data_IF_907034047112
#
_entry.id   IF_907034047112
#
_cell.length_a   1.000
_cell.length_b   1.000
_cell.length_c   1.000
_cell.angle_alpha   90.00
_cell.angle_beta   90.00
_cell.angle_gamma   90.00
#
_symmetry.space_group_name_H-M   'P 1'
#
loop_
_entity.id
_entity.type
_entity.pdbx_description
1 polymer ?
#
# COMPACT_ATOMS: atom_id res chain seq x y z
N UNK A 1 -20.66 2.52 -3.12
CA UNK A 1 -20.12 2.35 -4.56
C UNK A 1 -18.84 3.09 -3.77
N UNK A 2 -17.69 1.92 -3.46
CA UNK A 2 -16.25 2.02 -3.28
C UNK A 2 -15.46 3.38 -3.81
N UNK A 3 -15.24 3.94 -2.91
CA UNK A 3 -14.28 5.18 -3.53
C UNK A 3 -12.72 4.43 -3.50
N UNK A 4 -12.13 4.77 -5.17
CA UNK A 4 -10.84 3.88 -5.41
C UNK A 4 -10.22 5.12 -5.92
N UNK A 5 -9.12 5.03 -5.12
CA UNK A 5 -8.01 6.14 -5.42
C UNK A 5 -6.66 5.06 -6.18
N UNK A 6 -5.88 6.13 -6.07
CA UNK A 6 -4.48 5.42 -6.70
C UNK A 6 -3.17 6.25 -5.97
N UNK A 7 -2.94 5.48 -6.17
CA UNK A 7 -0.62 5.80 -5.28
C UNK A 7 0.32 5.96 -6.14
N UNK A 8 1.11 6.88 -5.67
CA UNK A 8 2.29 7.56 -6.59
C UNK A 8 3.34 6.56 -7.32
N UNK A 9 3.35 5.40 -6.17
CA UNK A 9 4.51 3.99 -7.18
C UNK A 9 3.72 3.87 -8.38
N UNK A 10 2.48 3.64 -8.54
CA UNK A 10 1.60 3.65 -9.67
C UNK A 10 2.45 4.39 -11.25
N UNK A 11 2.74 5.66 -10.79
CA UNK A 11 4.04 6.22 -11.43
C UNK A 11 5.65 6.36 -11.26
N UNK A 12 5.64 5.14 -10.43
CA UNK A 12 7.20 5.02 -10.16
C UNK A 12 7.65 6.10 -9.21
N UNK A 13 6.83 6.42 -8.76
CA UNK A 13 7.33 7.50 -7.07
C UNK A 13 7.79 6.77 -5.95
N UNK A 14 8.77 6.16 -6.24
CA UNK A 14 9.11 5.83 -4.86
C UNK A 14 9.82 6.15 -3.51
N UNK A 15 10.66 7.65 -3.94
CA UNK A 15 10.91 9.06 -3.14
C UNK A 15 10.44 9.92 -3.49
N UNK A 16 10.65 11.02 -2.58
CA UNK A 16 10.81 12.43 -2.59
C UNK A 16 11.13 13.60 -3.66
N UNK A 17 12.36 13.20 -4.22
CA UNK A 17 13.20 13.62 -5.36
C UNK A 17 13.44 12.79 -6.38
N UNK A 18 14.05 13.36 -7.33
CA UNK A 18 14.48 12.79 -8.92
C UNK A 18 13.77 12.09 -9.25
N UNK A 19 12.20 11.81 -9.42
CA UNK A 19 11.35 11.61 -9.70
C UNK A 19 10.95 12.68 -11.44
N UNK A 20 10.59 11.05 -12.51
CA UNK A 20 10.16 11.57 -13.74
C UNK A 20 9.05 12.72 -13.77
N UNK A 21 8.01 12.80 -12.66
CA UNK A 21 7.09 13.41 -12.91
C UNK A 21 7.31 14.82 -11.74
N UNK A 22 6.82 15.71 -11.92
CA UNK A 22 6.87 16.62 -11.09
C UNK A 22 5.32 16.20 -10.04
N UNK A 23 4.74 16.54 -8.74
CA UNK A 23 3.52 16.84 -8.22
C UNK A 23 2.24 17.35 -9.03
N UNK A 24 2.40 18.41 -9.67
CA UNK A 24 1.62 18.83 -10.62
C UNK A 24 0.96 17.48 -11.50
N UNK A 25 1.96 17.64 -12.66
CA UNK A 25 2.12 16.38 -13.58
C UNK A 25 1.54 14.70 -12.89
N UNK A 26 1.95 14.34 -12.04
CA UNK A 26 1.37 13.24 -11.00
C UNK A 26 -0.29 13.65 -10.63
N UNK A 27 -0.75 14.47 -10.29
CA UNK A 27 -2.21 15.17 -9.27
C UNK A 27 -2.62 15.52 -10.81
N UNK A 28 -2.25 15.81 -12.09
CA UNK A 28 -2.79 16.29 -13.32
C UNK A 28 -3.30 14.82 -13.89
N UNK A 29 -2.38 13.60 -14.00
CA UNK A 29 -2.66 12.44 -14.91
C UNK A 29 -3.13 11.86 -14.00
N UNK A 30 -3.17 11.60 -12.03
CA UNK A 30 -4.11 11.01 -11.46
C UNK A 30 -6.06 11.66 -11.54
N UNK A 31 -6.06 13.31 -12.21
CA UNK A 31 -7.29 13.46 -12.39
C UNK A 31 -7.54 12.49 -14.04
N UNK A 32 -6.99 13.12 -14.57
CA UNK A 32 -6.94 12.40 -16.19
C UNK A 32 -7.71 11.37 -15.71
N UNK A 33 -6.86 9.97 -15.95
CA UNK A 33 -7.37 8.70 -15.56
C UNK A 33 -8.28 8.79 -14.70
N UNK A 34 -9.11 9.39 -14.28
CA UNK A 34 -10.64 9.62 -13.74
C UNK A 34 -10.59 9.17 -11.96
N UNK A 35 -9.38 9.38 -11.35
CA UNK A 35 -9.54 9.03 -10.22
C UNK A 35 -10.20 10.28 -9.39
N UNK A 36 -10.69 10.17 -8.16
CA UNK A 36 -10.93 11.20 -7.62
C UNK A 36 -10.28 11.49 -6.24
N UNK A 37 -9.69 10.45 -6.03
CA UNK A 37 -8.97 10.53 -4.77
C UNK A 37 -7.28 9.60 -4.76
N UNK A 38 -6.39 10.39 -4.19
CA UNK A 38 -4.85 9.51 -4.24
C UNK A 38 -4.65 9.58 -2.87
N UNK A 39 -3.33 8.28 -2.67
CA UNK A 39 -2.22 8.69 -1.58
C UNK A 39 -1.07 9.99 -1.71
N UNK A 40 -0.68 10.27 -0.55
CA UNK A 40 0.21 11.10 -0.50
C UNK A 40 1.43 10.74 -0.83
N UNK A 41 2.01 9.27 -1.07
CA UNK A 41 3.32 8.83 -1.09
C UNK A 41 4.45 9.12 -0.39
N UNK A 42 5.53 9.38 -1.13
CA UNK A 42 6.85 9.20 -0.20
C UNK A 42 6.50 10.83 0.55
N UNK A 43 6.88 10.75 1.86
CA UNK A 43 6.73 12.42 2.13
C UNK A 43 7.87 13.31 1.58
N UNK A 44 7.57 14.81 1.61
CA UNK A 44 7.97 15.42 0.63
C UNK A 44 7.95 15.34 -1.22
N UNK A 45 6.99 14.08 -1.34
CA UNK A 45 6.69 14.43 -2.99
C UNK A 45 5.82 15.56 -3.39
N UNK A 46 4.95 15.40 -3.01
CA UNK A 46 3.69 16.05 -2.58
C UNK A 46 3.98 17.44 -1.35
N UNK A 47 3.46 18.43 -1.19
CA UNK A 47 3.46 19.56 -0.74
C UNK A 47 3.33 19.06 1.01
N UNK A 48 4.44 19.22 1.79
CA UNK A 48 3.78 18.86 2.94
C UNK A 48 3.70 19.65 4.32
N UNK A 49 3.16 21.50 3.70
CA UNK A 49 2.68 22.49 4.31
C UNK A 49 0.72 21.85 3.36
N UNK A 50 0.28 21.56 4.88
CA UNK A 50 -1.55 21.28 4.50
C UNK A 50 -2.01 22.02 3.91
N UNK A 51 -1.90 23.50 3.89
CA UNK A 51 -2.80 24.47 3.33
C UNK A 51 -2.53 24.53 1.89
N UNK A 52 -1.04 23.94 1.48
CA UNK A 52 -0.19 23.83 0.07
C UNK A 52 -0.99 22.68 -0.83
N UNK A 53 -0.84 21.87 -0.09
CA UNK A 53 -1.76 20.37 -0.23
C UNK A 53 -2.87 20.42 -0.93
N UNK A 54 -3.57 20.56 0.41
CA UNK A 54 -5.09 21.05 0.40
C UNK A 54 -5.24 21.94 -1.03
N UNK A 55 -4.74 22.67 -0.90
CA UNK A 55 -4.39 23.63 -2.27
C UNK A 55 -4.65 22.97 -3.87
N UNK A 56 -3.45 21.89 -4.07
CA UNK A 56 -2.94 21.60 -4.86
C UNK A 56 -4.05 19.98 -5.17
N UNK A 57 -4.80 19.63 -4.61
CA UNK A 57 -5.53 18.39 -4.69
C UNK A 57 -6.94 18.86 -4.93
N UNK A 58 -7.47 20.56 -4.22
CA UNK A 58 -8.49 21.24 -4.09
C UNK A 58 -9.00 21.62 -5.99
N UNK A 59 -7.99 22.30 -6.05
CA UNK A 59 -7.92 22.71 -7.71
C UNK A 59 -8.30 21.85 -8.66
N UNK A 60 -7.70 19.91 -8.23
CA UNK A 60 -8.03 19.23 -9.63
C UNK A 60 -8.91 18.55 -8.67
N UNK A 61 -10.06 18.97 -8.08
CA UNK A 61 -11.37 18.15 -7.02
C UNK A 61 -10.74 16.47 -6.70
N UNK A 62 -9.55 16.57 -6.17
CA UNK A 62 -9.02 15.54 -5.79
C UNK A 62 -8.66 15.13 -4.46
N UNK A 63 -9.15 14.56 -3.50
CA UNK A 63 -9.19 13.95 -2.36
C UNK A 63 -8.39 13.52 -1.64
N UNK A 64 -7.17 13.53 -0.45
CA UNK A 64 -6.33 12.37 -0.05
C UNK A 64 -7.20 11.66 1.04
N UNK A 65 -6.44 10.71 0.08
CA UNK A 65 -7.18 9.59 1.27
C UNK A 65 -6.40 8.65 2.33
N UNK A 66 -4.68 8.79 2.13
CA UNK A 66 -3.68 8.54 3.42
C UNK A 66 -2.79 8.59 3.08
N UNK A 67 -1.62 8.30 3.67
CA UNK A 67 -0.22 8.69 3.73
C UNK A 67 -0.14 6.91 3.76
N UNK A 68 1.24 6.58 3.11
CA UNK A 68 2.30 5.42 3.30
C UNK A 68 3.49 6.07 3.80
N UNK A 69 3.92 4.90 4.85
CA UNK A 69 4.98 5.80 5.45
C UNK A 69 6.03 3.69 5.39
N UNK A 70 7.02 4.16 5.17
CA UNK A 70 8.10 2.86 4.99
C UNK A 70 9.05 3.21 5.73
N UNK A 71 9.24 2.26 6.79
CA UNK A 71 10.24 2.19 7.92
C UNK A 71 10.95 1.11 8.56
N UNK A 72 12.16 1.00 8.59
CA UNK A 72 13.01 -0.20 9.25
C UNK A 72 12.84 -0.28 10.56
N UNK A 73 11.68 -1.13 10.75
CA UNK A 73 11.14 -1.63 11.78
C UNK A 73 11.46 -2.84 13.06
N UNK A 74 12.55 -3.35 12.36
CA UNK A 74 13.26 -4.62 12.83
C UNK A 74 14.51 -3.57 13.52
N UNK A 75 14.90 -2.58 13.63
CA UNK A 75 16.14 -1.91 14.15
C UNK A 75 15.61 -1.17 15.05
N UNK A 76 16.04 -1.02 16.26
CA UNK A 76 15.32 -0.52 17.20
C UNK A 76 16.21 1.24 17.48
N UNK A 77 17.21 1.70 16.84
CA UNK A 77 17.88 2.66 17.06
C UNK A 77 17.14 3.65 16.14
N UNK A 78 16.30 3.33 15.01
CA UNK A 78 15.33 3.92 14.50
C UNK A 78 14.18 4.50 14.59
N UNK A 79 13.63 3.94 16.47
CA UNK A 79 11.96 4.54 17.19
C UNK A 79 12.16 5.69 17.03
N UNK A 80 12.85 6.56 17.13
CA UNK A 80 12.92 8.20 17.72
C UNK A 80 12.92 8.85 16.31
N UNK A 81 13.20 8.07 14.80
CA UNK A 81 12.98 8.50 13.38
C UNK A 81 11.50 8.51 13.54
N UNK A 82 11.39 7.19 13.51
CA UNK A 82 9.53 7.13 13.35
C UNK A 82 8.85 7.52 13.87
N UNK A 83 8.86 7.72 15.43
CA UNK A 83 7.94 9.14 15.77
C UNK A 83 7.88 10.06 15.63
N UNK A 84 9.01 10.86 14.90
CA UNK A 84 8.94 12.14 14.79
C UNK A 84 8.41 11.95 13.34
N UNK A 85 8.69 11.14 12.27
CA UNK A 85 8.06 10.86 11.01
C UNK A 85 6.26 10.81 11.22
N UNK A 86 6.15 10.11 12.04
CA UNK A 86 4.68 9.71 12.66
C UNK A 86 4.12 11.30 12.86
N UNK A 87 4.92 12.48 13.43
CA UNK A 87 3.87 13.06 14.22
C UNK A 87 4.22 14.06 13.05
N UNK A 88 4.80 14.56 12.14
CA UNK A 88 4.89 14.79 10.42
C UNK A 88 3.64 14.77 10.11
N UNK A 89 3.54 13.11 9.44
CA UNK A 89 2.29 12.48 8.93
C UNK A 89 1.40 13.13 9.31
N UNK A 90 0.94 12.91 10.90
CA UNK A 90 -0.27 12.40 11.77
C UNK A 90 -0.76 13.57 11.64
N UNK A 91 -0.08 15.19 11.75
CA UNK A 91 -0.20 16.67 11.89
C UNK A 91 -0.64 16.62 9.93
N UNK A 92 -0.03 16.66 8.94
CA UNK A 92 -0.42 16.48 7.47
C UNK A 92 -1.61 16.11 7.42
N UNK A 93 -1.59 14.70 7.85
CA UNK A 93 -2.89 14.29 7.17
C UNK A 93 -4.04 14.64 7.88
N UNK A 94 -4.33 14.92 8.88
CA UNK A 94 -5.01 15.44 9.42
C UNK A 94 -5.37 16.92 9.10
N UNK A 95 -4.77 17.57 9.09
CA UNK A 95 -4.92 19.04 8.58
C UNK A 95 -5.33 18.93 7.07
N UNK A 96 -4.94 17.80 6.08
CA UNK A 96 -5.35 17.60 5.15
C UNK A 96 -6.74 17.36 4.85
N UNK A 97 -6.93 17.10 6.30
CA UNK A 97 -8.99 16.11 5.93
C UNK A 97 -8.77 14.79 5.84
N UNK A 98 -7.83 14.03 5.79
CA UNK A 98 -7.70 12.36 5.82
C UNK A 98 -7.42 11.75 7.13
N UNK A 99 -7.93 10.61 7.41
CA UNK A 99 -7.55 10.11 8.54
C UNK A 99 -7.13 8.96 8.69
N UNK A 100 -6.32 8.34 7.27
CA UNK A 100 -5.47 7.08 7.54
C UNK A 100 -3.94 7.84 7.16
N UNK A 101 -3.12 6.82 7.68
CA UNK A 101 -2.02 6.11 7.66
C UNK A 101 -1.92 4.81 7.85
N UNK A 102 -0.92 4.18 6.33
CA UNK A 102 -0.39 2.89 6.23
C UNK A 102 1.04 2.69 6.65
N UNK A 103 1.03 2.26 7.54
CA UNK A 103 3.25 1.57 7.81
C UNK A 103 3.77 0.11 7.44
N UNK A 104 4.47 0.37 6.52
CA UNK A 104 5.45 -0.85 6.40
C UNK A 104 6.86 -1.06 6.76
N UNK A 105 7.10 -2.00 6.76
CA UNK A 105 8.32 -2.38 6.57
C UNK A 105 9.45 -2.04 5.77
N UNK A 106 10.65 -1.76 5.75
CA UNK A 106 11.79 -1.27 4.92
C UNK A 106 12.70 -2.50 4.49
N UNK A 107 12.25 -3.14 3.00
CA UNK A 107 12.36 -4.69 2.72
C UNK A 107 13.80 -4.49 1.90
N UNK A 108 14.17 -3.31 1.92
CA UNK A 108 15.76 -3.48 1.40
C UNK A 108 16.83 -2.80 2.37
N UNK A 109 16.43 -2.59 3.54
CA UNK A 109 17.09 -2.83 5.06
C UNK A 109 17.81 -4.17 5.07
N UNK A 110 17.36 -5.31 4.74
CA UNK A 110 17.70 -6.77 5.13
C UNK A 110 19.29 -6.79 4.34
N UNK A 111 19.92 -7.76 4.58
CA UNK A 111 20.65 -8.22 3.79
C UNK A 111 20.24 -9.38 2.50
N UNK A 112 21.13 -8.94 1.78
CA UNK A 112 20.63 -10.09 0.60
C UNK A 112 20.48 -11.20 0.75
N UNK A 113 19.66 -12.12 0.18
CA UNK A 113 19.30 -13.73 0.61
C UNK A 113 18.96 -13.71 1.54
N UNK A 114 18.53 -12.83 3.13
CA UNK A 114 17.87 -12.61 4.08
C UNK A 114 16.82 -11.80 3.84
N UNK A 115 15.76 -11.30 3.14
CA UNK A 115 15.08 -10.47 3.39
C UNK A 115 13.56 -11.04 4.40
N UNK A 116 13.20 -9.89 5.08
CA UNK A 116 12.24 -10.24 5.91
C UNK A 116 12.91 -11.26 7.21
N UNK A 117 14.19 -11.78 7.10
CA UNK A 117 14.82 -12.53 8.21
C UNK A 117 14.70 -12.08 9.76
N UNK A 118 13.75 -12.10 10.47
CA UNK A 118 14.20 -11.42 11.98
C UNK A 118 13.81 -12.46 12.72
N UNK A 119 15.30 -12.48 14.15
CA UNK A 119 15.07 -12.88 15.35
C UNK A 119 13.70 -12.72 16.49
N UNK A 120 13.53 -13.55 17.63
CA UNK A 120 12.77 -12.55 18.22
C UNK A 120 12.82 -11.65 18.70
N UNK A 121 14.01 -11.23 19.13
CA UNK A 121 14.27 -9.61 19.26
C UNK A 121 13.81 -8.53 18.29
N UNK A 122 14.62 -8.80 17.14
CA UNK A 122 13.79 -8.03 16.53
C UNK A 122 12.02 -8.21 15.80
N UNK A 123 11.62 -9.04 16.65
CA UNK A 123 10.36 -9.19 16.11
C UNK A 123 9.68 -8.52 17.60
N UNK A 124 10.04 -8.45 18.64
CA UNK A 124 9.53 -7.82 19.53
C UNK A 124 9.68 -6.47 19.23
N UNK A 125 10.81 -5.95 18.51
CA UNK A 125 11.00 -4.55 18.51
C UNK A 125 10.43 -3.95 17.01
N UNK A 126 9.80 -4.69 16.28
CA UNK A 126 8.98 -4.65 15.07
C UNK A 126 7.33 -4.18 16.01
N UNK A 127 7.05 -5.53 16.68
CA UNK A 127 5.82 -4.94 17.49
C UNK A 127 5.48 -3.80 18.51
N UNK A 128 6.58 -3.18 18.98
CA UNK A 128 6.90 -2.17 19.50
C UNK A 128 6.58 -0.78 18.79
N UNK A 129 7.43 -1.08 18.01
CA UNK A 129 7.02 0.04 16.95
C UNK A 129 6.12 0.22 16.46
N UNK A 130 5.12 -0.86 15.70
CA UNK A 130 4.14 -0.48 15.29
C UNK A 130 2.71 -0.26 16.35
N UNK A 131 2.90 -0.80 17.77
CA UNK A 131 2.23 -0.30 18.83
C UNK A 131 2.76 1.23 19.33
N UNK A 132 3.49 1.35 19.26
CA UNK A 132 4.13 3.38 19.41
C UNK A 132 3.48 3.99 18.47
N UNK A 133 3.59 3.98 17.37
CA UNK A 133 3.27 4.52 16.01
C UNK A 133 1.89 4.62 16.30
N UNK A 134 0.78 3.26 16.10
CA UNK A 134 -0.42 3.27 16.51
C UNK A 134 -1.37 4.16 17.12
N UNK A 135 -0.63 3.73 18.44
CA UNK A 135 -0.86 4.70 19.58
C UNK A 135 -0.92 6.30 19.43
N UNK A 136 0.42 6.35 19.32
CA UNK A 136 0.39 8.13 18.35
C UNK A 136 -0.13 8.99 17.35
N UNK A 137 -0.79 7.63 16.72
CA UNK A 137 -1.68 8.25 15.16
C UNK A 137 -3.15 8.62 15.54
N UNK A 138 -3.19 7.98 16.90
CA UNK A 138 -4.66 7.66 17.39
C UNK A 138 -4.77 8.78 18.30
N UNK A 139 -4.22 8.98 19.24
CA UNK A 139 -4.09 9.63 20.34
C UNK A 139 -4.07 11.31 19.76
N UNK A 140 -3.01 11.22 19.60
CA UNK A 140 -2.82 12.95 19.62
C UNK A 140 -3.25 12.86 17.88
N UNK A 141 -3.51 12.87 16.82
CA UNK A 141 -3.96 13.18 15.58
C UNK A 141 -5.88 12.61 15.21
N UNK A 142 -5.77 11.67 16.16
CA UNK A 142 -7.58 10.67 15.77
C UNK A 142 -7.39 10.10 14.45
N UNK A 143 -6.07 9.68 13.99
CA UNK A 143 -6.17 9.09 12.68
C UNK A 143 -5.82 7.30 12.89
N UNK A 144 -6.85 6.41 11.84
CA UNK A 144 -6.51 5.37 11.99
C UNK A 144 -5.22 4.87 11.40
N UNK A 145 -4.28 4.00 11.90
CA UNK A 145 -3.51 3.24 11.51
C UNK A 145 -3.65 2.05 10.87
N UNK A 146 -3.37 1.39 9.84
CA UNK A 146 -2.88 0.46 9.05
C UNK A 146 -1.67 0.18 9.30
N UNK A 147 -1.25 -1.54 9.22
CA UNK A 147 -0.37 -2.15 8.61
C UNK A 147 -0.30 -2.37 7.37
N UNK A 148 0.74 -2.39 6.23
CA UNK A 148 0.81 -2.96 5.32
C UNK A 148 1.94 -4.55 5.12
N UNK A 149 1.37 -5.22 5.13
CA UNK A 149 2.02 -6.83 4.52
C UNK A 149 2.89 -6.09 3.71
N UNK A 150 4.12 -6.32 3.33
CA UNK A 150 4.85 -6.27 2.10
C UNK A 150 5.87 -7.31 1.71
N UNK A 151 5.91 -7.89 0.49
CA UNK A 151 6.75 -8.99 -0.17
C UNK A 151 8.38 -8.07 -0.20
N UNK A 152 9.10 -9.28 0.57
CA UNK A 152 10.37 -8.66 1.20
C UNK A 152 11.23 -8.32 2.31
N UNK A 153 9.66 -8.57 3.15
CA UNK A 153 9.75 -7.80 4.00
C UNK A 153 9.56 -8.65 5.27
N UNK A 154 9.27 -8.41 6.90
CA UNK A 154 9.36 -9.42 8.05
C UNK A 154 8.01 -9.89 8.32
N UNK A 155 7.12 -8.91 7.45
CA UNK A 155 5.37 -9.47 7.10
C UNK A 155 4.89 -9.69 6.24
N UNK A 156 5.09 -10.77 5.61
CA UNK A 156 5.00 -10.79 4.09
C UNK A 156 4.30 -12.41 3.28
N UNK A 157 3.85 -13.29 4.43
CA UNK A 157 3.38 -14.49 4.33
C UNK A 157 2.12 -14.24 5.53
N UNK A 158 0.99 -15.18 5.69
CA UNK A 158 0.08 -15.73 6.07
C UNK A 158 0.16 -15.88 7.38
N UNK A 159 1.51 -16.99 7.85
CA UNK A 159 2.18 -17.06 9.05
C UNK A 159 2.44 -15.53 10.06
N UNK A 160 3.23 -14.88 9.05
CA UNK A 160 3.48 -13.82 10.12
C UNK A 160 2.53 -12.59 9.84
N UNK A 161 1.69 -12.77 8.94
CA UNK A 161 0.58 -11.92 9.12
C UNK A 161 -0.41 -12.53 10.75
N UNK A 162 -0.57 -13.41 10.53
CA UNK A 162 -1.01 -14.07 11.74
C UNK A 162 -0.43 -13.79 12.72
N UNK A 163 0.69 -13.82 12.79
CA UNK A 163 1.49 -13.15 13.79
C UNK A 163 1.74 -12.02 14.51
N UNK A 164 1.95 -10.95 13.44
CA UNK A 164 1.47 -9.51 13.87
C UNK A 164 -0.08 -9.39 14.33
N UNK A 165 -1.00 -9.78 13.78
CA UNK A 165 -2.18 -9.70 14.21
C UNK A 165 -2.76 -10.53 15.53
N UNK A 166 -1.67 -11.54 16.26
CA UNK A 166 -1.66 -11.54 17.52
C UNK A 166 -1.17 -11.06 18.50
N UNK A 167 -0.05 -10.43 17.76
CA UNK A 167 0.81 -9.83 18.76
C UNK A 167 0.88 -8.05 19.11
N UNK A 168 -0.21 -7.87 18.32
CA UNK A 168 -0.69 -6.70 18.37
C UNK A 168 -2.16 -6.10 17.69
N UNK A 169 -2.93 -5.16 17.62
CA UNK A 169 -4.11 -4.38 17.49
C UNK A 169 -4.36 -3.55 16.41
N UNK A 170 -3.19 -3.40 15.33
CA UNK A 170 -3.09 -3.09 14.50
C UNK A 170 -4.38 -4.00 13.54
N UNK A 171 -4.41 -3.10 12.58
CA UNK A 171 -5.55 -3.47 11.46
C UNK A 171 -4.40 -3.82 9.97
N UNK A 172 -4.80 -4.25 9.23
CA UNK A 172 -4.28 -4.34 7.75
C UNK A 172 -4.85 -3.35 6.67
N UNK A 173 -3.38 -3.11 5.94
CA UNK A 173 -3.76 -2.86 4.49
C UNK A 173 -3.63 -3.36 3.48
N UNK A 174 -4.48 -4.45 3.30
CA UNK A 174 -4.60 -5.64 2.64
C UNK A 174 -3.80 -5.16 1.40
N UNK A 175 -2.89 -5.84 0.93
CA UNK A 175 -2.81 -5.70 -0.46
C UNK A 175 -2.63 -7.39 -1.28
N UNK A 176 -3.87 -7.04 -2.10
CA UNK A 176 -3.89 -8.28 -2.70
C UNK A 176 -3.04 -9.14 -3.71
N UNK A 177 -2.02 -7.81 -4.16
CA UNK A 177 -0.55 -8.73 -4.99
C UNK A 177 0.24 -9.37 -4.43
N UNK A 178 1.00 -8.39 -3.06
CA UNK A 178 1.51 -8.37 -2.62
C UNK A 178 1.56 -9.91 -1.66
N UNK A 179 0.35 -10.33 -1.30
CA UNK A 179 -0.34 -11.47 -0.78
C UNK A 179 -0.03 -12.36 -1.63
N UNK A 180 -0.84 -11.97 -2.61
CA UNK A 180 -1.21 -13.15 -4.08
C UNK A 180 0.52 -13.73 -4.30
N UNK A 181 1.89 -12.87 -4.42
CA UNK A 181 2.93 -12.78 -4.95
C UNK A 181 3.62 -14.75 -4.33
N UNK A 182 3.38 -14.56 -2.72
CA UNK A 182 3.24 -16.20 -2.41
C UNK A 182 2.79 -17.67 -3.12
N UNK A 183 1.72 -17.60 -3.94
CA UNK A 183 0.84 -18.03 -4.27
C UNK A 183 -0.47 -18.32 -3.18
N UNK A 184 -0.64 -17.19 -2.22
CA UNK A 184 -1.84 -17.16 -1.66
C UNK A 184 -3.06 -16.94 -2.42
N UNK A 185 -4.27 -16.88 -1.78
CA UNK A 185 -5.52 -16.88 -2.20
C UNK A 185 -6.23 -15.75 -1.41
N UNK A 186 -5.51 -13.75 -1.64
CA UNK A 186 -6.02 -12.89 -0.61
C UNK A 186 -7.76 -13.13 -0.94
N UNK A 187 -8.69 -13.34 -1.38
CA UNK A 187 -10.15 -13.33 -1.30
C UNK A 187 -10.55 -14.44 0.32
N UNK A 188 -10.01 -15.39 -0.19
CA UNK A 188 -10.01 -16.59 1.21
C UNK A 188 -9.49 -15.92 2.39
N UNK A 189 -7.94 -15.63 2.14
CA UNK A 189 -7.51 -15.00 3.36
C UNK A 189 -8.26 -13.37 4.48
N UNK A 190 -8.45 -12.59 3.22
CA UNK A 190 -9.42 -11.37 3.74
C UNK A 190 -10.73 -11.78 3.98
N UNK A 191 -11.34 -12.89 3.80
CA UNK A 191 -12.40 -13.79 4.92
C UNK A 191 -12.01 -13.58 6.45
N UNK A 192 -10.96 -14.70 6.48
CA UNK A 192 -10.69 -15.15 7.61
C UNK A 192 -10.33 -14.49 8.33
N UNK A 193 -9.31 -12.84 8.02
CA UNK A 193 -9.21 -12.00 9.08
C UNK A 193 -10.05 -10.96 8.64
N UNK A 194 -10.89 -10.30 7.96
CA UNK A 194 -12.13 -9.83 8.04
C UNK A 194 -11.93 -8.63 9.39
N UNK A 195 -12.47 -8.76 10.19
CA UNK A 195 -12.54 -7.70 11.04
C UNK A 195 -11.18 -7.08 11.42
N UNK A 196 -10.32 -7.50 10.69
CA UNK A 196 -8.80 -6.63 10.63
C UNK A 196 -8.52 -5.86 9.72
N UNK A 197 -9.34 -5.53 8.39
CA UNK A 197 -9.20 -5.04 7.29
C UNK A 197 -9.46 -3.91 7.41
N UNK A 198 -8.95 -3.12 7.63
CA UNK A 198 -8.79 -1.57 7.34
C UNK A 198 -8.93 -0.66 6.55
N UNK A 199 -7.75 -1.06 5.49
CA UNK A 199 -7.41 -0.43 4.18
C UNK A 199 -6.88 -1.60 3.17
N UNK A 200 -7.43 -1.47 1.65
CA UNK A 200 -7.42 -2.53 0.70
C UNK A 200 -6.50 -1.92 -0.17
N UNK A 201 -5.23 -2.23 -0.66
CA UNK A 201 -4.98 -1.98 -2.29
C UNK A 201 -5.14 -3.02 -3.10
N UNK A 202 -5.28 -2.74 -4.03
CA UNK A 202 -5.35 -3.62 -5.31
C UNK A 202 -4.14 -3.49 -6.07
N UNK A 203 -3.48 -5.23 -5.90
CA UNK A 203 -2.74 -5.08 -7.30
C UNK A 203 -2.59 -6.63 -7.94
N UNK A 204 -2.18 -6.61 -8.26
CA UNK A 204 -2.14 -7.88 -8.94
C UNK A 204 -0.68 -8.34 -9.46
N UNK A 205 -0.79 -9.60 -9.62
CA UNK A 205 0.69 -10.46 -10.18
C UNK A 205 0.81 -11.14 -11.77
N UNK A 206 2.24 -10.98 -11.65
CA UNK A 206 2.29 -12.05 -13.14
C UNK A 206 2.17 -13.34 -12.78
N UNK A 207 1.74 -14.26 -13.50
CA UNK A 207 1.43 -15.68 -13.07
C UNK A 207 2.97 -16.22 -13.39
N UNK A 208 3.45 -16.28 -13.97
CA UNK A 208 4.88 -16.64 -14.41
C UNK A 208 6.05 -16.62 -13.23
N UNK A 209 6.20 -15.05 -13.32
CA UNK A 209 6.88 -14.91 -12.24
C UNK A 209 6.82 -15.14 -10.96
N UNK A 210 5.29 -15.12 -10.27
CA UNK A 210 5.15 -15.13 -9.47
C UNK A 210 5.25 -17.17 -9.14
N UNK A 211 5.58 -18.10 -9.79
CA UNK A 211 5.63 -19.11 -10.40
C UNK A 211 6.88 -19.47 -9.81
N UNK A 212 7.78 -19.00 -10.41
CA UNK A 212 9.31 -19.15 -10.05
C UNK A 212 9.72 -18.50 -8.64
N UNK A 213 9.09 -17.38 -8.42
CA UNK A 213 9.53 -17.02 -6.60
C UNK A 213 8.94 -18.36 -5.58
N UNK A 214 7.38 -18.79 -6.03
CA UNK A 214 7.35 -19.88 -5.34
C UNK A 214 7.81 -20.90 -5.05
N UNK A 215 8.48 -21.26 -6.02
CA UNK A 215 9.43 -22.61 -6.29
C UNK A 215 11.10 -22.33 -5.92
N UNK A 216 11.20 -21.10 -5.15
CA UNK A 216 12.09 -20.23 -4.99
C UNK A 216 13.70 -20.33 -5.97
N UNK A 217 12.87 -20.22 -7.51
CA UNK A 217 14.16 -19.87 -8.35
C UNK A 217 14.46 -19.03 -8.66
N UNK A 218 13.96 -17.61 -8.15
CA UNK A 218 14.17 -16.07 -7.94
C UNK A 218 13.98 -15.44 -6.58
N UNK A 219 14.59 -14.72 -6.18
CA UNK A 219 13.91 -14.14 -4.84
C UNK A 219 13.33 -12.68 -5.40
N UNK A 220 12.87 -12.37 -4.24
CA UNK A 220 12.20 -11.40 -3.53
C UNK A 220 12.22 -10.07 -4.79
N UNK A 221 13.88 -9.76 -4.57
CA UNK A 221 14.78 -8.70 -5.55
C UNK A 221 14.44 -8.96 -7.00
N UNK A 222 14.50 -10.18 -6.84
CA UNK A 222 15.02 -10.99 -8.73
C UNK A 222 13.63 -11.08 -9.27
N UNK A 223 12.15 -11.40 -8.34
CA UNK A 223 11.03 -10.79 -8.44
C UNK A 223 10.50 -9.91 -9.04
N UNK A 224 10.72 -8.85 -8.19
CA UNK A 224 10.75 -7.22 -8.52
C UNK A 224 11.27 -6.72 -9.75
N UNK A 225 12.71 -7.09 -9.82
CA UNK A 225 13.31 -6.66 -11.50
C UNK A 225 13.00 -7.15 -12.46
N UNK A 226 12.28 -8.60 -12.30
CA UNK A 226 11.41 -8.99 -13.04
C UNK A 226 9.80 -8.83 -13.98
N UNK A 227 9.54 -7.81 -12.68
CA UNK A 227 8.46 -7.21 -13.08
C UNK A 227 6.91 -8.11 -12.37
N UNK A 228 7.25 -8.36 -11.26
CA UNK A 228 6.32 -9.71 -10.42
C UNK A 228 4.34 -8.91 -10.48
N UNK A 229 4.51 -7.76 -10.57
CA UNK A 229 3.55 -6.94 -10.14
C UNK A 229 2.51 -7.29 -11.70
N UNK A 230 1.48 -7.11 -12.55
CA UNK A 230 0.83 -6.94 -13.32
C UNK A 230 -0.26 -5.91 -13.25
N UNK A 231 -0.80 -5.50 -14.46
CA UNK A 231 -2.40 -4.42 -14.25
C UNK A 231 -3.09 -5.90 -13.70
N UNK A 232 -4.32 -4.85 -13.19
CA UNK A 232 -5.43 -5.72 -12.61
C UNK A 232 -5.96 -6.80 -13.58
N UNK A 233 -6.33 -6.00 -14.82
CA UNK A 233 -6.50 -6.85 -16.03
C UNK A 233 -6.08 -8.20 -16.55
N UNK A 234 -5.09 -8.17 -16.35
CA UNK A 234 -3.92 -9.45 -16.87
C UNK A 234 -2.75 -10.26 -16.06
N UNK A 235 -3.02 -10.14 -14.73
CA UNK A 235 -2.60 -10.47 -13.31
C UNK A 235 -3.45 -11.72 -12.62
N UNK A 236 -2.69 -12.91 -12.16
CA UNK A 236 -3.38 -13.87 -11.70
C UNK A 236 -4.21 -13.66 -10.36
N UNK A 237 -4.34 -12.47 -9.49
CA UNK A 237 -5.33 -12.38 -8.65
C UNK A 237 -6.58 -12.51 -9.36
N UNK A 238 -7.35 -12.93 -8.63
CA UNK A 238 -9.07 -13.22 -8.82
C UNK A 238 -9.40 -11.95 -8.08
N UNK A 239 -9.45 -10.96 -8.48
CA UNK A 239 -10.22 -9.04 -8.02
C UNK A 239 -11.36 -8.77 -8.44
N UNK A 240 -12.41 -10.20 -8.99
CA UNK A 240 -13.78 -10.17 -9.19
C UNK A 240 -13.81 -11.03 -8.07
N UNK A 241 -12.95 -12.12 -7.16
CA UNK A 241 -13.36 -12.95 -5.80
C UNK A 241 -13.26 -11.48 -4.74
N UNK A 242 -12.04 -10.89 -4.37
CA UNK A 242 -11.81 -9.89 -3.88
C UNK A 242 -13.40 -8.62 -3.75
N UNK A 243 -13.50 -8.41 -4.70
CA UNK A 243 -14.71 -7.27 -4.95
C UNK A 243 -16.25 -7.97 -4.48
N UNK A 244 -16.54 -8.97 -4.66
CA UNK A 244 -17.36 -9.90 -4.02
C UNK A 244 -17.40 -9.38 -2.86
N UNK A 245 -16.17 -10.17 -2.21
CA UNK A 245 -16.29 -10.12 -0.71
C UNK A 245 -16.52 -8.62 -0.20
N UNK A 246 -16.17 -7.39 -0.70
CA UNK A 246 -15.68 -6.20 -0.46
C UNK A 246 -17.17 -5.87 -0.30
N UNK A 247 -18.54 -6.14 -0.93
CA UNK A 247 -19.40 -5.89 -1.82
C UNK A 247 -20.21 -6.80 -0.53
N UNK A 248 -20.27 -8.53 -0.61
CA UNK A 248 -20.38 -8.92 0.70
C UNK A 248 -20.93 -8.30 1.97
N UNK A 249 -19.41 -7.44 2.49
CA UNK A 249 -19.27 -7.28 3.65
C UNK A 249 -19.24 -5.67 4.03
N UNK A 250 -20.18 -5.48 2.70
CA UNK A 250 -20.31 -3.97 2.88
C UNK A 250 -19.37 -2.82 3.08
N UNK A 251 -18.18 -2.96 3.12
CA UNK A 251 -16.85 -2.79 3.28
C UNK A 251 -17.14 -1.09 2.57
N UNK A 252 -16.80 -0.07 3.47
CA UNK A 252 -17.03 1.55 3.59
C UNK A 252 -16.00 2.24 3.42
N UNK A 253 -14.17 1.21 3.37
CA UNK A 253 -12.92 1.54 4.01
C UNK A 253 -12.60 1.88 2.89
N UNK A 254 -11.12 2.88 2.74
CA UNK A 254 -10.60 2.92 1.76
C UNK A 254 -9.87 1.78 0.86
N UNK A 255 -9.77 2.14 -0.73
CA UNK A 255 -9.30 1.58 -1.48
C UNK A 255 -8.73 1.89 -2.74
N UNK A 256 -7.46 1.56 -2.39
CA UNK A 256 -6.48 2.23 -3.40
C UNK A 256 -6.11 1.13 -4.78
N UNK A 257 -5.74 1.73 -6.07
CA UNK A 257 -5.32 1.12 -6.52
C UNK A 257 -3.46 0.89 -6.75
N UNK A 258 -2.54 0.07 -6.84
CA UNK A 258 -1.55 0.26 -7.24
C UNK A 258 -1.09 -0.60 -8.02
N UNK A 259 -0.15 -0.32 -8.60
CA UNK A 259 0.43 -0.73 -10.13
C UNK A 259 2.10 -0.31 -9.72
N UNK A 260 2.63 -1.28 -9.16
CA UNK A 260 4.49 -0.74 -8.79
C UNK A 260 5.20 -0.93 -10.06
N UNK A 261 5.17 0.56 -11.12
CA UNK A 261 5.53 0.87 -12.23
C UNK A 261 7.02 1.17 -12.08
N UNK A 262 7.50 0.41 -13.35
CA UNK A 262 8.87 0.39 -13.76
C UNK A 262 9.12 0.80 -14.93
N UNK A 263 10.18 1.05 -15.82
CA UNK A 263 10.88 1.39 -16.79
C UNK A 263 10.70 0.67 -18.12
N UNK A 264 10.42 -1.08 -17.55
CA UNK A 264 10.54 -2.21 -18.33
C UNK A 264 8.50 -2.34 -18.74
N UNK A 265 7.93 -1.61 -18.21
CA UNK A 265 6.56 -1.44 -18.18
C UNK A 265 6.82 -0.88 -19.96
N UNK A 266 6.10 -0.86 -20.79
CA UNK A 266 6.01 -0.44 -22.38
C UNK A 266 4.84 0.73 -21.90
N UNK A 267 3.37 0.79 -21.25
CA UNK A 267 2.45 1.39 -20.96
C UNK A 267 3.07 2.78 -20.15
N UNK A 268 2.58 4.03 -20.37
CA UNK A 268 2.94 4.88 -19.73
C UNK A 268 1.67 4.75 -18.49
N UNK A 269 1.74 5.57 -17.46
CA UNK A 269 1.75 5.17 -16.12
C UNK A 269 -0.13 5.46 -16.14
N UNK A 270 -0.67 6.89 -16.77
CA UNK A 270 -1.80 7.30 -16.67
C UNK A 270 -2.98 6.53 -17.52
N UNK A 271 -2.66 5.50 -18.87
CA UNK A 271 -3.09 4.55 -19.41
C UNK A 271 -3.23 3.36 -18.60
N UNK A 272 -2.44 2.96 -17.59
CA UNK A 272 -1.96 1.52 -16.90
C UNK A 272 -3.27 2.19 -15.66
N UNK A 273 -3.16 3.13 -15.19
CA UNK A 273 -4.13 3.50 -14.22
C UNK A 273 -5.36 3.97 -14.28
N UNK A 274 -5.48 4.33 -15.35
CA UNK A 274 -7.36 4.28 -16.34
C UNK A 274 -7.85 3.09 -16.68
N UNK A 275 -6.65 1.91 -17.26
CA UNK A 275 -7.68 0.83 -17.47
C UNK A 275 -8.14 0.18 -16.36
N UNK A 276 -7.11 -0.16 -14.86
CA UNK A 276 -7.45 -0.80 -14.21
C UNK A 276 -8.43 -0.09 -13.32
N UNK A 277 -8.27 1.03 -13.42
CA UNK A 277 -9.90 1.77 -12.73
C UNK A 277 -10.95 0.75 -13.34
N UNK A 278 -11.46 1.31 -15.04
CA UNK A 278 -12.42 1.33 -15.17
C UNK A 278 -12.82 0.05 -15.44
N UNK A 279 -11.55 -1.32 -15.30
CA UNK A 279 -11.52 -2.65 -14.69
C UNK A 279 -12.71 -2.79 -13.72
N UNK A 280 -11.87 -2.24 -12.03
CA UNK A 280 -12.85 -2.16 -11.08
C UNK A 280 -14.29 -1.90 -11.01
N UNK A 281 -14.53 -1.10 -12.03
CA UNK A 281 -15.75 0.00 -12.07
C UNK A 281 -16.77 -0.89 -13.00
N UNK A 282 -16.18 -1.51 -14.02
CA UNK A 282 -17.13 -3.02 -14.63
C UNK A 282 -16.86 -4.21 -13.70
N UNK A 283 -16.78 -4.61 -12.77
CA UNK A 283 -16.85 -5.30 -12.10
C UNK A 283 -17.85 -4.80 -10.46
N UNK A 284 -17.98 -3.97 -10.55
CA UNK A 284 -19.10 -3.25 -9.28
C UNK A 284 -20.41 -3.17 -9.98
N UNK A 285 -20.96 -3.13 -11.10
CA UNK A 285 -21.78 -3.08 -12.01
C UNK A 285 -22.28 -4.25 -12.21
N UNK A 286 -21.72 -5.14 -11.82
CA UNK A 286 -21.87 -6.87 -12.08
C UNK A 286 -22.26 -7.51 -10.90
N UNK A 287 -22.11 -7.01 -10.04
CA UNK A 287 -22.75 -7.41 -8.83
C UNK A 287 -24.19 -7.15 -8.13
N UNK A 288 -25.29 -7.09 -8.73
CA UNK A 288 -26.40 -6.21 -8.46
C UNK A 288 -27.18 -7.08 -8.76
#
# INVERSE_FOLDING_TARGET
MLSIGNAPCSWGIYYPKDNRYTPDQYLDQVREAGYATTELGPLGFLPTDAAQLKHALDSRGLQLTGATHVHTLADPSTRDALLATIDQLGKLVSDAGSKHVVIMDEGNWYPPGRRGVVDEAGWKTVVGMVRDAQQRLAEDYGIAMTFHPHLGTCVEREAQIDRLLQDTEVNLCFDTGHHAAWGQDPAAYMRKVWSRIGYVHFKSVDANVRERLVRGEIDTAQASEAGIFAPLTDGAVDVRAVMKLLAEKNYAGPCIIEQDWSSTQIEEPVFLARKNLQFLQSLSGSVQ
#
